data_IF_870924235163
#
_entry.id   IF_870924235163
#
_cell.length_a   1.000
_cell.length_b   1.000
_cell.length_c   1.000
_cell.angle_alpha   90.00
_cell.angle_beta   90.00
_cell.angle_gamma   90.00
#
_symmetry.space_group_name_H-M   'P 1'
#
loop_
_entity.id
_entity.type
_entity.pdbx_description
1 polymer ?
#
# COMPACT_ATOMS: atom_id res chain seq x y z
N UNK A 1 -20.85 6.91 14.58
CA UNK A 1 -19.51 7.60 14.88
C UNK A 1 -18.73 7.44 13.61
N UNK A 2 -18.49 8.49 12.59
CA UNK A 2 -17.76 8.50 11.33
C UNK A 2 -16.00 8.00 11.95
N UNK A 3 -15.81 7.00 11.57
CA UNK A 3 -14.55 6.75 11.62
C UNK A 3 -13.85 6.83 10.61
N UNK A 4 -12.52 8.09 10.24
CA UNK A 4 -11.49 8.70 9.14
C UNK A 4 -10.75 8.08 8.79
N UNK A 5 -10.92 7.29 7.98
CA UNK A 5 -9.74 5.98 7.59
C UNK A 5 -8.25 7.05 7.94
N UNK A 6 -7.58 6.63 8.48
CA UNK A 6 -5.88 7.04 8.10
C UNK A 6 -5.51 7.13 7.02
N UNK A 7 -5.27 8.43 6.66
CA UNK A 7 -4.65 8.12 5.23
C UNK A 7 -2.94 9.29 5.09
N UNK A 8 -1.83 8.18 4.55
CA UNK A 8 -0.47 8.62 4.52
C UNK A 8 -0.43 9.84 3.39
N UNK A 9 0.15 11.06 3.39
CA UNK A 9 0.49 11.31 2.32
C UNK A 9 1.91 12.05 2.38
N UNK A 10 2.39 11.74 3.64
CA UNK A 10 3.90 12.36 3.47
C UNK A 10 4.84 12.43 4.62
N UNK A 11 5.62 12.16 4.52
CA UNK A 11 7.00 11.45 5.28
C UNK A 11 6.98 11.61 6.84
N UNK A 12 5.93 12.90 7.47
CA UNK A 12 5.91 13.28 8.53
C UNK A 12 4.95 12.62 9.06
N UNK A 13 3.43 13.05 8.41
CA UNK A 13 2.15 11.43 8.61
C UNK A 13 3.03 9.90 8.63
N UNK A 14 3.61 9.33 7.81
CA UNK A 14 3.90 8.29 8.15
C UNK A 14 5.20 7.90 9.85
N UNK A 15 5.65 8.94 10.25
CA UNK A 15 6.19 8.72 11.23
C UNK A 15 5.60 9.00 12.34
N UNK A 16 4.72 9.75 11.96
CA UNK A 16 3.50 9.85 12.84
C UNK A 16 2.83 8.66 13.29
N UNK A 17 2.21 8.01 11.93
CA UNK A 17 1.46 6.83 11.95
C UNK A 17 2.56 5.96 12.69
N UNK A 18 3.35 5.73 12.11
CA UNK A 18 5.00 4.45 12.97
C UNK A 18 4.64 4.80 14.64
N UNK A 19 5.02 6.57 15.04
CA UNK A 19 5.18 6.24 16.46
C UNK A 19 3.70 5.98 17.09
N UNK A 20 3.14 6.20 16.45
CA UNK A 20 1.61 5.68 16.99
C UNK A 20 1.15 4.26 17.13
N UNK A 21 1.64 3.76 16.10
CA UNK A 21 1.76 1.87 16.13
C UNK A 21 2.71 1.49 17.33
N UNK A 22 4.03 2.00 17.71
CA UNK A 22 5.06 1.88 18.64
C UNK A 22 3.85 2.28 19.98
N UNK A 23 3.62 3.07 20.17
CA UNK A 23 2.87 3.11 21.58
C UNK A 23 1.66 2.52 21.46
N UNK A 24 0.93 2.39 20.75
CA UNK A 24 -0.22 0.99 20.76
C UNK A 24 0.29 -0.28 21.00
N UNK A 25 1.64 -0.91 20.99
CA UNK A 25 2.08 -2.37 21.19
C UNK A 25 2.73 -1.90 22.45
N UNK A 26 3.14 -0.74 22.74
CA UNK A 26 3.74 -0.83 24.31
C UNK A 26 2.14 -0.91 25.41
N UNK A 27 1.29 -0.52 24.76
CA UNK A 27 -0.17 -0.49 25.70
C UNK A 27 -0.60 -2.35 25.80
N UNK A 28 -0.31 -2.96 26.46
CA UNK A 28 -1.00 -4.24 27.28
C UNK A 28 -2.39 -3.95 27.64
N UNK A 29 -3.07 -5.15 26.78
CA UNK A 29 -4.84 -4.81 27.42
C UNK A 29 -5.55 -4.66 26.75
N UNK A 30 -5.45 -3.71 25.48
CA UNK A 30 -6.26 -2.93 24.95
C UNK A 30 -6.84 -3.84 23.47
N UNK A 31 -8.37 -4.70 23.57
CA UNK A 31 -8.68 -5.45 22.32
C UNK A 31 -9.00 -3.97 21.07
N UNK A 32 -8.70 -2.88 21.31
CA UNK A 32 -9.31 -2.33 20.62
C UNK A 32 -7.49 -1.31 19.64
N UNK A 33 -6.21 -1.84 20.18
CA UNK A 33 -4.98 -2.08 19.49
C UNK A 33 -5.15 -2.66 18.29
N UNK A 34 -5.88 -3.91 17.91
CA UNK A 34 -5.59 -4.43 16.99
C UNK A 34 -6.10 -4.30 15.68
N UNK A 35 -7.37 -3.32 16.01
CA UNK A 35 -7.89 -2.76 14.56
C UNK A 35 -7.19 -1.20 14.48
N UNK A 36 -6.71 -0.94 15.59
CA UNK A 36 -6.32 0.78 15.39
C UNK A 36 -4.72 0.60 14.61
N UNK A 37 -3.98 -0.91 14.80
CA UNK A 37 -3.10 -1.18 14.47
C UNK A 37 -3.30 -1.49 12.81
N UNK A 38 -4.27 -2.46 12.54
CA UNK A 38 -4.25 -2.66 11.46
C UNK A 38 -4.65 -1.54 9.83
N UNK A 39 -5.38 -0.60 11.07
CA UNK A 39 -5.75 0.40 10.01
C UNK A 39 -4.20 1.64 10.21
N UNK A 40 -3.48 1.41 10.56
CA UNK A 40 -2.20 2.19 10.75
C UNK A 40 -1.60 1.14 9.52
N UNK A 41 -1.44 0.29 9.50
CA UNK A 41 -0.32 -0.82 8.61
C UNK A 41 -1.28 -0.66 7.04
N UNK A 42 -2.71 -0.56 7.20
CA UNK A 42 -3.36 -0.52 5.76
C UNK A 42 -2.87 1.04 4.89
N UNK A 43 -2.81 2.15 5.79
CA UNK A 43 -2.07 3.32 6.08
C UNK A 43 -0.68 3.28 5.16
N UNK A 44 0.01 2.36 5.49
CA UNK A 44 1.79 3.01 5.34
C UNK A 44 1.61 1.75 4.24
N UNK A 45 0.94 1.16 4.30
CA UNK A 45 1.20 -0.04 2.31
C UNK A 45 0.35 0.59 1.25
N UNK A 46 -0.80 1.34 1.79
CA UNK A 46 -1.13 2.31 0.70
C UNK A 46 -0.47 3.73 0.14
N UNK A 47 0.48 4.41 1.18
CA UNK A 47 1.45 5.06 0.88
C UNK A 47 2.88 4.53 0.28
N UNK A 48 3.33 3.75 0.49
CA UNK A 48 4.47 2.90 0.16
C UNK A 48 4.16 2.53 -1.21
N UNK A 49 2.97 1.64 -1.74
CA UNK A 49 2.07 1.43 -2.96
C UNK A 49 2.06 2.36 -3.32
N UNK A 50 1.89 3.58 -3.70
CA UNK A 50 1.52 5.01 -4.25
C UNK A 50 3.16 5.57 -4.97
N UNK A 51 4.57 5.03 -3.38
CA UNK A 51 5.26 5.40 -3.70
C UNK A 51 6.25 4.62 -4.56
N UNK A 52 5.85 3.40 -4.84
CA UNK A 52 6.22 2.15 -5.78
C UNK A 52 5.92 2.56 -6.74
N UNK A 53 4.60 3.02 -7.26
CA UNK A 53 3.85 3.18 -8.60
C UNK A 53 4.75 4.31 -9.40
N UNK A 54 5.08 5.45 -8.35
CA UNK A 54 5.96 6.57 -8.66
C UNK A 54 7.61 6.19 -9.07
N UNK A 55 8.11 4.94 -8.26
CA UNK A 55 9.35 4.35 -9.16
C UNK A 55 9.62 3.66 -9.43
N UNK A 56 7.92 2.71 -10.09
CA UNK A 56 8.06 1.30 -11.13
C UNK A 56 7.68 1.98 -12.25
N UNK A 57 7.09 3.16 -12.64
CA UNK A 57 7.15 3.56 -13.83
C UNK A 57 8.34 3.47 -14.53
N UNK A 58 9.42 3.36 -14.37
CA UNK A 58 10.75 3.37 -14.56
C UNK A 58 11.54 2.04 -14.91
N UNK A 59 10.68 0.84 -15.03
CA UNK A 59 10.91 -0.42 -14.88
C UNK A 59 9.91 -0.83 -15.78
N UNK A 60 9.14 -0.46 -16.79
CA UNK A 60 8.96 -0.73 -18.09
C UNK A 60 9.20 -2.23 -19.24
N UNK A 61 9.39 -3.10 -18.54
CA UNK A 61 9.29 -3.98 -20.08
C UNK A 61 7.65 -4.35 -19.90
N UNK A 62 7.34 -3.66 -20.97
CA UNK A 62 6.00 -4.11 -22.04
C UNK A 62 6.58 -4.94 -22.32
N UNK A 63 5.99 -6.38 -21.82
CA UNK A 63 5.40 -7.53 -22.40
C UNK A 63 4.31 -8.16 -22.09
N UNK A 64 3.38 -7.45 -23.04
CA UNK A 64 1.69 -7.53 -23.59
C UNK A 64 2.05 -9.19 -24.27
N UNK A 65 1.97 -10.16 -23.34
CA UNK A 65 1.95 -11.17 -23.92
C UNK A 65 0.29 -11.77 -24.04
N UNK A 66 -0.42 -10.39 -25.03
CA UNK A 66 -0.92 -10.82 -26.18
C UNK A 66 -0.38 -10.45 -27.92
N UNK A 67 -0.36 -11.63 -28.18
CA UNK A 67 -0.13 -12.15 -29.31
C UNK A 67 -1.82 -13.31 -29.69
N UNK A 68 -2.59 -12.80 -29.58
CA UNK A 68 -3.47 -13.58 -30.13
C UNK A 68 -3.31 -13.89 -31.72
N UNK A 69 -3.98 -15.19 -31.88
CA UNK A 69 -4.02 -15.58 -32.98
C UNK A 69 -4.40 -15.14 -34.73
N UNK A 70 -3.54 -14.89 -35.13
CA UNK A 70 -3.93 -14.48 -36.87
C UNK A 70 -3.30 -15.56 -37.86
N UNK A 71 -3.09 -16.20 -37.96
CA UNK A 71 -4.12 -16.18 -39.08
C UNK A 71 -3.10 -17.03 -40.69
N UNK A 72 -3.58 -17.69 -40.95
CA UNK A 72 -3.32 -18.38 -42.66
C UNK A 72 -2.12 -17.86 -43.38
N UNK A 73 -1.34 -18.55 -44.03
CA UNK A 73 -0.47 -18.42 -45.71
C UNK A 73 0.55 -19.55 -45.28
N UNK A 74 0.32 -20.94 -46.28
CA UNK A 74 1.00 -21.01 -47.22
C UNK A 74 2.60 -21.14 -47.20
N UNK A 75 3.30 -22.44 -47.21
CA UNK A 75 3.83 -23.25 -48.63
C UNK A 75 3.45 -25.14 -48.31
#
# INVERSE_FOLDING_TARGET
MAHTPLTIRNDTELAAALARADDLLDREGDDTKERELSEIVAAIDAYTDSMKVLRGVSDNPHETSNVTAAGVGEE
#
